data_IF_841845203220
#
_entry.id   IF_841845203220
#
_cell.length_a   1.000
_cell.length_b   1.000
_cell.length_c   1.000
_cell.angle_alpha   90.00
_cell.angle_beta   90.00
_cell.angle_gamma   90.00
#
_symmetry.space_group_name_H-M   'P 1'
#
loop_
_entity.id
_entity.type
_entity.pdbx_description
1 polymer ?
#
# COMPACT_ATOMS: atom_id res chain seq x y z
N UNK A 1 -0.88 22.49 18.95
CA UNK A 1 0.02 22.81 17.77
C UNK A 1 -0.33 21.94 16.49
N UNK A 2 -0.76 22.70 15.36
CA UNK A 2 -1.94 22.33 14.35
C UNK A 2 -0.96 22.12 13.55
N UNK A 3 -1.04 20.85 12.58
CA UNK A 3 0.14 19.85 11.70
C UNK A 3 0.94 20.97 10.79
N UNK A 4 -0.16 21.97 10.16
CA UNK A 4 0.19 22.71 9.03
C UNK A 4 1.80 23.49 9.70
N UNK A 5 1.15 24.16 10.98
CA UNK A 5 2.66 24.62 11.70
C UNK A 5 3.68 23.72 11.90
N UNK A 6 3.35 22.62 12.67
CA UNK A 6 4.47 21.20 12.23
C UNK A 6 5.65 21.27 11.15
N UNK A 7 4.73 20.76 10.40
CA UNK A 7 5.43 20.81 8.70
C UNK A 7 5.91 22.56 8.22
N UNK A 8 5.66 23.30 8.68
CA UNK A 8 6.24 24.44 8.19
C UNK A 8 7.73 24.75 9.17
N UNK A 9 7.60 24.08 10.82
CA UNK A 9 9.10 23.95 11.53
C UNK A 9 9.74 23.21 10.88
N UNK A 10 9.70 21.99 10.47
CA UNK A 10 10.21 20.98 10.14
C UNK A 10 11.06 21.71 8.57
N UNK A 11 10.12 22.59 7.66
CA UNK A 11 10.71 22.80 6.93
C UNK A 11 11.86 24.17 6.86
N UNK A 12 11.69 24.37 8.06
CA UNK A 12 12.38 26.01 8.37
C UNK A 12 13.52 25.20 9.35
N UNK A 13 13.52 24.05 9.41
CA UNK A 13 14.94 23.91 10.53
C UNK A 13 15.65 23.09 9.79
N UNK A 14 14.90 22.20 8.71
CA UNK A 14 15.73 21.63 7.95
C UNK A 14 16.48 21.24 6.28
N UNK A 15 14.92 22.54 6.10
CA UNK A 15 14.75 22.43 4.72
C UNK A 15 13.93 21.71 3.73
N UNK A 16 13.31 20.96 4.50
CA UNK A 16 12.58 19.40 3.81
C UNK A 16 11.24 19.50 4.10
N UNK A 17 10.69 18.91 2.70
CA UNK A 17 9.31 19.40 2.93
C UNK A 17 8.73 17.44 3.25
N UNK A 18 7.65 18.10 4.22
CA UNK A 18 6.81 17.30 4.73
C UNK A 18 5.97 16.66 4.20
N UNK A 19 5.07 15.29 3.85
CA UNK A 19 3.62 15.66 3.44
C UNK A 19 2.56 15.78 4.75
N UNK A 20 1.60 15.83 4.39
CA UNK A 20 0.69 16.21 5.60
C UNK A 20 -0.20 14.88 5.67
N UNK A 21 -0.17 14.13 4.49
CA UNK A 21 -0.67 12.97 5.03
C UNK A 21 0.08 11.89 6.58
N UNK A 22 0.89 12.52 7.03
CA UNK A 22 0.99 12.13 8.29
C UNK A 22 0.77 12.86 9.45
N UNK A 23 0.27 12.01 10.64
CA UNK A 23 -0.19 12.27 11.81
C UNK A 23 0.29 13.04 12.49
N UNK A 24 0.01 13.81 13.43
CA UNK A 24 0.76 14.55 14.40
C UNK A 24 1.84 13.94 14.83
N UNK A 25 1.72 13.14 15.59
CA UNK A 25 2.89 12.36 16.42
C UNK A 25 3.95 12.04 15.50
N UNK A 26 3.77 11.73 14.35
CA UNK A 26 5.23 11.39 13.12
C UNK A 26 5.41 12.73 12.87
N UNK A 27 4.69 13.82 12.18
CA UNK A 27 5.77 15.08 12.09
C UNK A 27 6.02 15.32 13.56
N UNK A 28 5.62 15.49 14.96
CA UNK A 28 6.70 15.42 15.78
C UNK A 28 7.99 14.64 16.34
N UNK A 29 7.59 13.44 15.62
CA UNK A 29 9.20 13.01 15.50
C UNK A 29 10.27 12.90 14.75
N UNK A 30 9.27 13.81 13.44
CA UNK A 30 10.33 14.20 12.57
C UNK A 30 10.81 15.63 13.08
N UNK A 31 10.32 16.63 13.32
CA UNK A 31 10.53 17.67 13.93
C UNK A 31 11.30 17.91 15.06
N UNK A 32 11.61 16.44 15.74
CA UNK A 32 12.64 16.61 17.00
C UNK A 32 13.65 16.18 15.96
N UNK A 33 13.98 15.13 14.95
CA UNK A 33 14.93 15.28 14.10
C UNK A 33 15.68 16.30 13.42
N UNK A 34 14.93 17.17 13.12
CA UNK A 34 14.89 18.35 12.43
C UNK A 34 15.48 19.37 12.83
N UNK A 35 15.52 19.19 13.90
CA UNK A 35 15.82 20.55 15.38
C UNK A 35 17.64 20.02 15.85
N UNK A 36 17.90 18.64 15.27
CA UNK A 36 18.77 18.31 16.04
C UNK A 36 19.96 18.52 14.90
N UNK A 37 20.65 19.38 15.43
CA UNK A 37 22.13 19.83 15.12
C UNK A 37 23.04 19.06 15.20
N UNK A 38 23.55 18.47 13.83
CA UNK A 38 24.28 17.54 13.55
C UNK A 38 24.30 16.90 11.79
N UNK A 39 25.25 16.19 10.86
CA UNK A 39 25.19 16.51 9.86
C UNK A 39 24.95 15.12 9.36
N UNK A 40 24.85 13.70 10.40
CA UNK A 40 23.98 12.48 10.05
C UNK A 40 22.40 12.75 10.53
N UNK A 41 21.82 13.60 10.66
CA UNK A 41 20.36 14.04 11.30
C UNK A 41 20.00 14.13 10.03
N UNK A 42 20.06 14.54 8.83
CA UNK A 42 19.13 14.60 7.21
C UNK A 42 19.21 13.08 6.65
N UNK A 43 20.09 11.97 6.80
CA UNK A 43 19.94 11.11 6.67
C UNK A 43 18.88 9.99 7.62
N UNK A 44 19.08 10.35 8.88
CA UNK A 44 18.50 9.72 10.11
C UNK A 44 16.39 10.63 9.67
N UNK A 45 16.67 11.68 8.83
CA UNK A 45 15.18 12.18 9.39
C UNK A 45 14.58 11.54 7.84
N UNK A 46 15.50 11.97 6.73
CA UNK A 46 14.90 10.74 5.70
C UNK A 46 14.56 9.55 5.36
N UNK A 47 15.08 8.80 6.31
CA UNK A 47 14.70 7.55 6.27
C UNK A 47 14.00 7.25 7.09
N UNK A 48 13.54 8.11 8.26
CA UNK A 48 12.41 7.81 9.36
C UNK A 48 11.40 8.52 8.50
N UNK A 49 11.05 9.45 7.73
CA UNK A 49 10.19 10.22 6.66
C UNK A 49 9.95 9.43 5.48
N UNK A 50 10.79 8.45 5.07
CA UNK A 50 10.80 7.10 3.60
C UNK A 50 9.95 6.37 4.92
N UNK A 51 10.20 5.98 5.80
CA UNK A 51 9.21 4.40 6.59
C UNK A 51 8.19 5.48 7.17
N UNK A 52 8.20 6.32 7.54
CA UNK A 52 6.82 6.98 7.63
C UNK A 52 5.69 6.72 6.41
N UNK A 53 6.20 7.46 5.77
CA UNK A 53 5.38 7.11 4.14
C UNK A 53 5.24 6.23 3.94
N UNK A 54 6.15 5.46 3.42
CA UNK A 54 6.15 3.91 3.71
C UNK A 54 5.12 3.21 4.77
N UNK A 55 5.07 3.14 5.81
CA UNK A 55 4.01 2.57 6.72
C UNK A 55 2.93 3.58 6.61
N UNK A 56 2.80 5.19 6.41
CA UNK A 56 1.26 5.78 5.92
C UNK A 56 0.96 4.82 4.92
N UNK A 57 1.27 4.45 3.88
CA UNK A 57 1.23 2.75 2.62
C UNK A 57 0.86 2.00 3.44
N UNK A 58 0.93 1.69 4.54
CA UNK A 58 1.03 0.16 4.94
C UNK A 58 -0.01 0.13 6.07
N UNK A 59 -0.75 1.46 6.13
CA UNK A 59 -2.34 1.24 6.84
C UNK A 59 -3.52 1.53 5.89
N UNK A 60 -3.02 1.85 4.95
CA UNK A 60 -3.86 1.65 4.00
C UNK A 60 -2.72 0.13 2.97
N UNK A 61 -3.28 -0.92 3.09
CA UNK A 61 -3.08 -1.72 2.07
C UNK A 61 -4.48 -1.65 1.30
N UNK A 62 -4.69 -0.36 0.70
CA UNK A 62 -5.36 -0.35 -0.70
C UNK A 62 -4.53 0.50 -0.96
N UNK A 63 -3.94 0.10 -2.22
CA UNK A 63 -3.56 0.03 -3.85
C UNK A 63 -4.52 1.26 -3.82
N UNK A 64 -3.19 2.21 -3.96
CA UNK A 64 -3.89 3.77 -5.10
C UNK A 64 -4.04 3.45 -6.33
N UNK A 65 -5.23 3.10 -6.44
CA UNK A 65 -6.41 3.45 -7.70
C UNK A 65 -5.09 3.99 -9.07
N UNK A 66 -5.74 3.23 -9.80
CA UNK A 66 -6.08 3.27 -11.31
C UNK A 66 -7.95 2.94 -10.83
N UNK A 67 -8.43 4.72 -10.84
CA UNK A 67 -9.58 4.81 -11.46
C UNK A 67 -9.70 4.32 -12.90
N UNK A 68 -10.77 3.68 -13.03
CA UNK A 68 -12.28 3.37 -12.53
C UNK A 68 -12.75 2.33 -13.55
N UNK A 69 -13.96 0.89 -13.43
CA UNK A 69 -15.00 1.86 -12.78
C UNK A 69 -15.66 0.95 -11.78
N UNK A 70 -16.68 0.71 -11.31
CA UNK A 70 -17.83 0.21 -10.30
C UNK A 70 -17.56 -1.58 -10.91
N UNK A 71 -16.46 -2.17 -10.91
CA UNK A 71 -16.05 -3.28 -11.06
C UNK A 71 -16.42 -4.38 -9.79
N UNK A 72 -17.74 -5.51 -9.60
CA UNK A 72 -17.75 -6.02 -8.22
C UNK A 72 -16.22 -6.82 -8.50
N UNK A 73 -15.97 -6.54 -6.69
CA UNK A 73 -14.98 -7.65 -6.49
C UNK A 73 -15.53 -9.12 -6.27
N UNK A 74 -15.22 -9.96 -6.39
CA UNK A 74 -15.77 -11.15 -6.08
C UNK A 74 -14.28 -11.97 -5.36
N UNK A 75 -14.61 -12.80 -4.45
CA UNK A 75 -13.61 -13.94 -3.55
C UNK A 75 -13.53 -14.96 -4.47
N UNK A 76 -11.98 -15.28 -4.68
CA UNK A 76 -12.06 -16.27 -5.55
C UNK A 76 -10.85 -17.14 -4.81
N UNK A 77 -10.80 -18.23 -4.86
CA UNK A 77 -9.43 -19.44 -5.02
C UNK A 77 -9.23 -19.84 -6.22
N UNK A 78 -8.45 -20.73 -6.28
CA UNK A 78 -7.69 -21.29 -7.28
C UNK A 78 -8.76 -22.90 -6.81
N UNK A 79 -9.24 -23.67 -7.92
CA UNK A 79 -9.80 -24.99 -7.42
C UNK A 79 -8.94 -26.22 -6.76
N UNK A 80 -9.65 -26.95 -6.15
CA UNK A 80 -9.23 -28.07 -5.25
C UNK A 80 -7.83 -28.63 -5.82
N UNK A 81 -8.14 -29.06 -6.82
CA UNK A 81 -7.02 -29.80 -7.91
C UNK A 81 -5.80 -29.49 -8.43
N UNK A 82 -5.94 -27.87 -8.95
CA UNK A 82 -4.43 -27.15 -8.86
C UNK A 82 -4.08 -26.66 -7.50
N UNK A 83 -4.80 -26.40 -7.05
CA UNK A 83 -4.15 -26.26 -5.71
C UNK A 83 -3.96 -27.42 -4.83
N UNK A 84 -3.86 -28.75 -5.29
CA UNK A 84 -3.20 -29.95 -4.64
C UNK A 84 -1.61 -30.00 -4.94
N UNK A 85 -1.12 -29.28 -6.64
CA UNK A 85 -0.20 -29.54 -7.06
C UNK A 85 0.50 -28.05 -7.09
N UNK A 86 0.00 -26.94 -6.19
CA UNK A 86 0.49 -25.54 -5.63
C UNK A 86 0.00 -24.84 -6.87
N UNK A 87 -0.27 -25.13 -7.80
CA UNK A 87 -0.63 -24.20 -8.87
C UNK A 87 -1.31 -22.32 -8.47
N UNK A 88 -0.78 -21.75 -9.17
CA UNK A 88 -0.96 -20.17 -9.00
C UNK A 88 -1.41 -19.80 -10.19
N UNK A 89 -2.17 -18.56 -10.11
CA UNK A 89 -2.85 -17.64 -11.36
C UNK A 89 -2.55 -16.38 -11.01
N UNK A 90 -1.78 -15.93 -11.87
CA UNK A 90 -1.64 -14.01 -11.53
C UNK A 90 -2.49 -13.79 -12.67
N UNK A 91 -3.14 -12.69 -12.07
CA UNK A 91 -4.25 -11.92 -13.17
C UNK A 91 -3.89 -10.63 -13.54
N UNK A 92 -3.26 -10.92 -15.24
CA UNK A 92 -2.63 -10.09 -15.73
C UNK A 92 -3.37 -8.24 -15.46
N UNK A 93 -4.03 -8.10 -15.60
CA UNK A 93 -4.70 -6.97 -15.42
C UNK A 93 -4.60 -6.28 -13.93
N UNK A 94 -4.66 -6.90 -12.95
CA UNK A 94 -4.32 -6.56 -11.71
C UNK A 94 -2.92 -6.80 -11.13
N UNK A 95 -2.57 -8.15 -11.68
CA UNK A 95 -1.03 -8.25 -11.05
C UNK A 95 -1.31 -9.07 -9.67
N UNK A 96 -2.74 -9.56 -9.31
CA UNK A 96 -2.90 -10.54 -8.06
C UNK A 96 -2.79 -11.87 -8.51
N UNK A 97 -2.48 -12.05 -7.22
CA UNK A 97 -1.92 -14.01 -6.78
C UNK A 97 -3.35 -14.49 -6.60
N UNK A 98 -3.88 -15.35 -7.26
CA UNK A 98 -4.96 -16.09 -6.71
C UNK A 98 -4.10 -17.47 -6.53
N UNK A 99 -3.95 -18.16 -5.23
CA UNK A 99 -3.57 -19.70 -5.02
C UNK A 99 -4.49 -20.25 -4.58
N UNK A 100 -4.26 -21.03 -3.58
CA UNK A 100 -5.13 -21.89 -2.69
C UNK A 100 -6.01 -21.22 -1.59
N UNK A 101 -5.70 -20.21 -1.26
CA UNK A 101 -6.49 -19.16 -0.45
C UNK A 101 -7.57 -18.39 -1.40
N UNK A 102 -8.88 -17.98 -0.52
CA UNK A 102 -9.37 -16.92 -1.45
C UNK A 102 -8.93 -15.19 -1.10
N UNK A 103 -8.99 -14.64 -2.27
CA UNK A 103 -8.49 -13.14 -2.75
C UNK A 103 -9.02 -13.02 -3.38
N UNK A 104 -9.73 -11.37 -2.85
CA UNK A 104 -10.31 -10.48 -3.41
C UNK A 104 -10.07 -9.77 -5.06
N UNK A 105 -10.53 -10.28 -5.72
CA UNK A 105 -9.95 -9.86 -7.16
C UNK A 105 -11.19 -8.92 -8.01
N UNK A 106 -10.79 -7.73 -8.79
CA UNK A 106 -11.80 -7.86 -9.60
C UNK A 106 -12.48 -8.63 -10.60
N UNK A 107 -13.55 -8.58 -10.83
CA UNK A 107 -14.24 -9.74 -12.17
C UNK A 107 -14.14 -9.46 -13.42
N UNK A 108 -12.47 -9.42 -13.62
CA UNK A 108 -11.93 -8.73 -15.06
C UNK A 108 -12.34 -10.31 -16.00
N UNK A 109 -11.46 -9.66 -17.28
CA UNK A 109 -12.16 -10.62 -18.22
C UNK A 109 -11.71 -12.43 -18.04
N UNK A 110 -10.52 -11.99 -17.23
CA UNK A 110 -9.39 -13.63 -16.97
C UNK A 110 -9.75 -13.91 -16.06
N UNK A 111 -10.43 -13.65 -14.77
CA UNK A 111 -11.23 -13.87 -13.49
C UNK A 111 -12.31 -14.88 -14.16
N UNK A 112 -13.35 -14.34 -15.62
CA UNK A 112 -14.43 -14.80 -15.44
C UNK A 112 -14.48 -15.76 -16.81
N UNK A 113 -13.18 -15.94 -17.31
CA UNK A 113 -12.70 -17.04 -18.28
C UNK A 113 -12.69 -18.14 -17.27
N UNK A 114 -11.69 -18.05 -16.35
CA UNK A 114 -10.87 -19.13 -15.28
C UNK A 114 -12.45 -19.50 -14.45
N UNK A 115 -13.01 -18.74 -13.67
CA UNK A 115 -14.38 -19.39 -13.53
C UNK A 115 -15.29 -20.06 -14.66
N UNK A 116 -15.32 -19.62 -15.91
CA UNK A 116 -15.87 -20.39 -16.71
C UNK A 116 -15.44 -21.63 -16.83
N UNK A 117 -13.74 -21.68 -16.69
CA UNK A 117 -12.87 -23.22 -17.03
C UNK A 117 -13.09 -23.86 -16.09
N UNK A 118 -13.48 -23.62 -14.95
CA UNK A 118 -13.51 -24.21 -13.52
C UNK A 118 -12.43 -24.27 -12.77
N UNK A 119 -11.19 -23.65 -13.35
CA UNK A 119 -9.92 -23.41 -12.93
C UNK A 119 -10.39 -22.14 -11.38
N UNK A 120 -10.71 -21.40 -11.68
CA UNK A 120 -10.73 -21.10 -10.08
C UNK A 120 -12.55 -21.21 -9.78
N UNK A 121 -12.63 -20.83 -8.22
CA UNK A 121 -13.89 -21.03 -7.43
C UNK A 121 -14.64 -19.99 -6.85
N UNK A 122 -15.18 -19.37 -7.14
CA UNK A 122 -16.32 -18.12 -6.21
C UNK A 122 -16.46 -18.98 -4.83
N UNK A 123 -15.98 -17.75 -4.19
CA UNK A 123 -16.39 -18.33 -2.36
C UNK A 123 -16.95 -17.26 -1.44
#
# INVERSE_FOLDING_TARGET
MAKADTIKDIKTANGQDVPDSLKQAELDELLTLAKKDGSGNLDAFTSRLTELTASTSTTESESKKAEAPKEKTISVRVNDTIAAFGGEFVDPENRKVIGKKAVDVPRTAFVREKLRTEELVEE
#
